data_IF_889928174689
#
_entry.id   IF_889928174689
#
_cell.length_a   1.000
_cell.length_b   1.000
_cell.length_c   1.000
_cell.angle_alpha   90.00
_cell.angle_beta   90.00
_cell.angle_gamma   90.00
#
_symmetry.space_group_name_H-M   'P 1'
#
loop_
_entity.id
_entity.type
_entity.pdbx_description
1 polymer ?
#
# COMPACT_ATOMS: atom_id res chain seq x y z
N UNK A 1 9.48 2.86 16.21
CA UNK A 1 8.59 3.45 15.44
C UNK A 1 8.90 2.49 14.26
N UNK A 2 8.47 1.35 13.85
CA UNK A 2 8.60 0.72 12.61
C UNK A 2 8.99 0.99 11.47
N UNK A 3 10.51 0.24 10.96
CA UNK A 3 11.80 0.93 9.86
C UNK A 3 10.71 0.67 8.76
N UNK A 4 11.25 1.02 7.74
CA UNK A 4 10.76 1.11 5.92
C UNK A 4 11.17 -0.61 5.65
N UNK A 5 12.13 -1.52 6.51
CA UNK A 5 12.27 -2.61 6.21
C UNK A 5 11.47 -3.76 6.83
N UNK A 6 11.06 -3.38 8.30
CA UNK A 6 10.07 -3.92 8.88
C UNK A 6 8.99 -3.95 8.51
N UNK A 7 8.16 -3.06 7.44
CA UNK A 7 6.87 -3.04 6.90
C UNK A 7 7.31 -3.41 5.85
N UNK A 8 8.16 -3.45 5.13
CA UNK A 8 8.41 -4.19 3.64
C UNK A 8 7.82 -5.89 3.84
N UNK A 9 8.80 -6.20 4.86
CA UNK A 9 8.78 -8.01 5.45
C UNK A 9 6.65 -7.99 5.94
N UNK A 10 6.71 -7.37 6.22
CA UNK A 10 5.02 -7.92 6.55
C UNK A 10 4.06 -7.46 5.82
N UNK A 11 4.37 -6.69 4.81
CA UNK A 11 3.36 -6.22 3.76
C UNK A 11 3.77 -7.28 2.78
N UNK A 12 4.82 -8.09 2.33
CA UNK A 12 5.40 -9.15 1.94
C UNK A 12 4.32 -10.34 2.65
N UNK A 13 4.49 -10.17 4.05
CA UNK A 13 3.78 -11.54 4.40
C UNK A 13 2.32 -11.11 4.56
N UNK A 14 2.04 -9.88 4.60
CA UNK A 14 0.16 -10.02 4.17
C UNK A 14 -0.23 -10.43 2.36
N UNK A 15 0.89 -10.22 1.81
CA UNK A 15 -0.15 -10.45 0.08
C UNK A 15 0.44 -12.05 0.30
N UNK A 16 1.05 -13.07 1.17
CA UNK A 16 1.20 -14.27 1.12
C UNK A 16 0.04 -14.90 1.38
N UNK A 17 -0.38 -14.29 3.00
CA UNK A 17 -1.50 -14.40 3.42
C UNK A 17 -2.95 -14.30 2.27
N UNK A 18 -2.88 -13.22 1.56
CA UNK A 18 -3.63 -13.41 0.75
C UNK A 18 -3.32 -14.65 -0.33
N UNK A 19 -2.50 -14.62 -1.08
CA UNK A 19 -2.26 -15.93 -1.62
C UNK A 19 -2.37 -17.46 -1.10
N UNK A 20 -2.63 -17.47 0.15
CA UNK A 20 -1.98 -19.34 0.60
C UNK A 20 -3.66 -18.89 1.22
N UNK A 21 -4.57 -18.22 1.67
CA UNK A 21 -6.09 -18.19 1.87
C UNK A 21 -6.89 -17.62 1.28
N UNK A 22 -7.15 -17.81 -0.18
CA UNK A 22 -7.95 -17.43 -0.90
C UNK A 22 -9.59 -17.81 -0.23
N UNK A 23 -10.22 -18.07 0.37
CA UNK A 23 -11.46 -18.46 1.08
C UNK A 23 -11.50 -17.44 2.32
N UNK A 24 -10.69 -16.92 2.95
CA UNK A 24 -10.56 -15.54 3.70
C UNK A 24 -10.22 -14.55 3.15
N UNK A 25 -9.56 -13.95 2.61
CA UNK A 25 -9.42 -13.05 1.58
C UNK A 25 -9.75 -12.75 -0.08
N UNK A 26 -10.94 -12.99 0.17
CA UNK A 26 -11.67 -12.49 -0.91
C UNK A 26 -12.01 -11.45 -1.80
N UNK A 27 -11.06 -10.43 -1.18
CA UNK A 27 -11.14 -8.76 -2.38
C UNK A 27 -10.03 -9.21 -3.05
N UNK A 28 -10.35 -9.17 -4.37
CA UNK A 28 -9.48 -8.65 -5.36
C UNK A 28 -8.34 -7.27 -4.86
N UNK A 29 -7.60 -7.94 -4.35
CA UNK A 29 -6.34 -7.02 -3.64
C UNK A 29 -4.75 -7.29 -3.62
N UNK A 30 -3.92 -6.64 -3.62
CA UNK A 30 -2.83 -6.21 -3.03
C UNK A 30 -2.20 -5.29 -2.10
N UNK A 31 -1.09 -5.84 -1.61
CA UNK A 31 -0.34 -4.83 -0.87
C UNK A 31 1.09 -4.37 -1.90
N UNK A 32 1.49 -3.17 -1.65
CA UNK A 32 2.89 -2.99 -2.22
C UNK A 32 4.25 -2.86 -0.92
N UNK A 33 4.91 -2.25 -1.39
CA UNK A 33 6.13 -1.89 -0.06
C UNK A 33 6.30 -0.46 -0.45
N UNK A 34 7.36 -0.08 0.36
CA UNK A 34 7.64 1.36 1.27
C UNK A 34 8.12 1.79 -0.36
N UNK A 35 9.55 0.84 -0.79
CA UNK A 35 9.66 1.08 -2.01
C UNK A 35 9.16 1.55 -3.52
N UNK A 36 7.80 1.33 -3.39
CA UNK A 36 6.80 1.79 -4.33
C UNK A 36 6.47 3.06 -4.17
N UNK A 37 6.23 3.41 -2.90
CA UNK A 37 5.89 5.14 -2.59
C UNK A 37 7.13 5.99 -2.57
N UNK A 38 8.59 5.75 -2.38
CA UNK A 38 9.50 6.13 -2.73
C UNK A 38 9.82 6.50 -4.48
N UNK A 39 9.23 5.20 -5.54
CA UNK A 39 9.33 5.47 -6.74
C UNK A 39 7.51 6.21 -6.87
N UNK A 40 6.54 6.42 -6.37
CA UNK A 40 5.48 7.19 -6.65
C UNK A 40 5.82 8.68 -6.62
N UNK A 41 6.68 9.01 -5.83
CA UNK A 41 6.98 10.22 -4.76
C UNK A 41 8.56 11.01 -6.00
N UNK A 42 9.34 10.15 -6.48
CA UNK A 42 10.21 10.45 -7.36
C UNK A 42 9.79 10.64 -9.09
N UNK A 43 8.86 9.67 -9.49
CA UNK A 43 8.13 9.94 -10.56
C UNK A 43 7.15 11.03 -10.86
N UNK A 44 6.46 11.79 -9.48
CA UNK A 44 6.09 13.17 -9.92
C UNK A 44 7.16 14.17 -9.78
N UNK A 45 8.14 13.94 -9.18
CA UNK A 45 9.17 14.96 -8.89
C UNK A 45 9.76 14.91 -10.18
N UNK A 46 10.31 13.92 -10.64
CA UNK A 46 10.87 13.67 -12.57
C UNK A 46 9.52 14.42 -13.35
N UNK A 47 8.31 14.44 -13.41
CA UNK A 47 7.14 14.63 -13.90
C UNK A 47 6.79 16.41 -13.62
N UNK A 48 7.27 16.56 -12.64
CA UNK A 48 7.64 18.33 -12.44
C UNK A 48 9.00 19.27 -12.82
N UNK A 49 9.67 18.44 -12.97
CA UNK A 49 10.91 18.85 -13.56
C UNK A 49 10.70 18.80 -15.14
N UNK A 50 10.48 17.71 -15.65
CA UNK A 50 10.37 17.64 -17.33
C UNK A 50 9.32 17.80 -17.70
N UNK A 51 8.67 19.16 -17.79
CA UNK A 51 7.97 19.72 -18.12
C UNK A 51 6.96 19.22 -18.31
N UNK A 52 6.26 18.71 -17.54
CA UNK A 52 4.67 17.81 -17.23
C UNK A 52 4.67 16.63 -18.69
N UNK A 53 5.54 15.96 -18.13
CA UNK A 53 5.75 14.40 -19.36
C UNK A 53 6.12 13.32 -18.52
N UNK A 54 5.70 12.57 -18.93
CA UNK A 54 6.31 10.78 -18.40
C UNK A 54 6.38 10.06 -19.32
N UNK A 55 7.94 9.35 -19.06
CA UNK A 55 9.06 8.32 -19.92
C UNK A 55 8.39 7.42 -19.61
N UNK A 56 7.83 6.49 -19.60
CA UNK A 56 7.57 5.57 -19.29
C UNK A 56 8.46 3.80 -19.39
N UNK A 57 8.95 4.02 -19.99
CA UNK A 57 10.09 3.31 -20.50
C UNK A 57 11.64 3.28 -19.87
N UNK A 58 11.63 4.53 -19.31
CA UNK A 58 12.81 5.24 -18.47
C UNK A 58 12.81 4.63 -16.92
N UNK A 59 13.82 4.74 -16.33
CA UNK A 59 13.53 5.58 -14.99
C UNK A 59 13.22 6.79 -14.42
N UNK A 60 13.02 6.78 -13.76
CA UNK A 60 12.39 5.78 -12.46
C UNK A 60 10.52 5.42 -12.85
N UNK A 61 9.97 5.61 -13.85
CA UNK A 61 8.80 5.35 -14.46
C UNK A 61 8.33 4.10 -14.86
N UNK A 62 9.53 3.24 -15.63
CA UNK A 62 9.76 1.58 -15.73
C UNK A 62 9.49 0.58 -14.88
N UNK A 63 9.83 1.44 -13.28
CA UNK A 63 9.67 0.44 -12.30
C UNK A 63 8.41 0.21 -11.65
N UNK A 64 7.55 1.35 -11.49
CA UNK A 64 6.30 1.70 -11.15
C UNK A 64 5.19 0.53 -12.97
N UNK A 65 5.57 0.91 -13.75
CA UNK A 65 5.22 -0.02 -14.69
C UNK A 65 5.63 -1.38 -14.32
N UNK A 66 6.42 -2.06 -13.57
CA UNK A 66 6.54 -3.16 -13.54
C UNK A 66 6.05 -3.74 -12.39
N UNK A 67 5.48 -2.93 -11.16
CA UNK A 67 4.88 -3.10 -9.84
C UNK A 67 3.59 -3.24 -10.93
N UNK A 68 2.73 -2.38 -11.52
CA UNK A 68 1.58 -2.45 -12.14
C UNK A 68 1.20 -3.64 -13.08
N UNK A 69 2.22 -4.41 -13.61
CA UNK A 69 2.20 -5.02 -14.64
C UNK A 69 2.62 -6.66 -13.58
N UNK A 70 2.10 -6.77 -12.14
CA UNK A 70 2.56 -7.35 -11.36
C UNK A 70 4.11 -8.37 -10.95
N UNK A 71 4.97 -7.63 -11.69
CA UNK A 71 6.74 -8.29 -12.29
C UNK A 71 7.38 -7.77 -11.16
N UNK A 72 7.24 -6.87 -10.51
CA UNK A 72 8.23 -6.27 -9.31
C UNK A 72 8.34 -6.73 -8.60
N UNK A 73 7.71 -7.60 -7.56
CA UNK A 73 7.18 -7.83 -6.12
C UNK A 73 6.73 -9.35 -6.15
N UNK A 74 7.30 -10.38 -5.09
CA UNK A 74 6.58 -11.58 -5.42
C UNK A 74 5.41 -11.74 -5.06
N UNK A 75 4.98 -12.51 -5.29
CA UNK A 75 3.08 -12.69 -5.27
C UNK A 75 2.93 -11.03 -6.05
N UNK A 76 3.28 -10.86 -6.63
CA UNK A 76 2.32 -9.54 -7.39
C UNK A 76 1.47 -10.14 -8.02
N UNK A 77 0.72 -8.82 -8.03
CA UNK A 77 -0.60 -9.05 -9.44
C UNK A 77 -1.15 -7.82 -10.39
N UNK A 78 -1.15 -8.10 -11.02
CA UNK A 78 -1.44 -7.49 -12.34
C UNK A 78 -2.61 -6.55 -11.95
N UNK A 79 -2.14 -5.39 -12.19
CA UNK A 79 -3.65 -4.25 -11.02
C UNK A 79 -4.82 -4.69 -11.66
N UNK A 80 -5.04 -4.66 -13.12
CA UNK A 80 -6.16 -5.25 -14.09
C UNK A 80 -7.13 -6.08 -13.34
N UNK A 81 -6.43 -7.11 -12.61
CA UNK A 81 -7.10 -8.12 -11.56
C UNK A 81 -7.27 -7.99 -10.17
N UNK A 82 -6.96 -6.40 -10.00
CA UNK A 82 -7.34 -5.86 -8.85
C UNK A 82 -8.62 -4.83 -8.84
N UNK A 83 -9.28 -4.62 -7.85
CA UNK A 83 -9.94 -3.44 -7.19
C UNK A 83 -9.44 -2.49 -6.31
N UNK A 84 -8.74 -3.13 -4.89
CA UNK A 84 -7.63 -1.77 -4.33
C UNK A 84 -6.69 -2.23 -4.20
N UNK A 85 -5.75 -1.81 -4.11
CA UNK A 85 -4.07 -1.62 -3.43
C UNK A 85 -3.74 -0.99 -2.81
N UNK A 86 -2.92 -1.68 -1.56
CA UNK A 86 -2.80 -1.02 -0.13
C UNK A 86 -1.09 -0.66 -0.42
N UNK A 87 -0.83 0.16 -0.37
CA UNK A 87 0.60 1.28 0.16
C UNK A 87 0.67 1.80 1.11
N UNK A 88 2.07 1.21 1.59
CA UNK A 88 2.62 2.04 3.22
C UNK A 88 3.43 3.23 2.69
N UNK A 89 2.84 4.33 3.07
CA UNK A 89 3.59 5.69 2.44
C UNK A 89 4.18 6.03 3.78
N UNK A 90 4.89 6.71 3.53
CA UNK A 90 5.90 7.61 4.68
C UNK A 90 5.96 8.52 4.44
N UNK A 91 5.10 9.59 5.12
CA UNK A 91 5.36 11.22 4.93
C UNK A 91 6.52 11.29 5.93
N UNK A 92 7.77 11.90 4.86
CA UNK A 92 9.12 12.28 5.09
C UNK A 92 9.27 13.56 6.34
N UNK A 93 7.70 14.67 5.85
CA UNK A 93 8.15 16.23 7.07
C UNK A 93 7.31 15.51 8.36
N UNK A 94 6.56 14.62 8.16
CA UNK A 94 6.36 14.32 9.73
C UNK A 94 6.78 12.97 10.54
N UNK A 95 8.09 12.24 9.77
CA UNK A 95 8.00 10.99 9.71
C UNK A 95 7.09 10.19 10.81
N UNK A 96 6.06 9.93 9.75
CA UNK A 96 5.17 9.55 9.71
C UNK A 96 4.72 8.25 8.77
N UNK A 97 4.12 7.09 9.18
CA UNK A 97 3.26 6.21 8.80
C UNK A 97 1.65 6.45 8.42
N UNK A 98 1.71 6.47 7.09
CA UNK A 98 0.34 6.57 6.98
C UNK A 98 -0.12 5.48 5.38
N UNK A 99 -1.59 5.12 5.72
CA UNK A 99 -1.89 3.59 4.95
C UNK A 99 -2.49 4.88 3.47
N UNK A 100 -2.30 4.17 2.17
CA UNK A 100 -2.91 4.42 0.98
C UNK A 100 -3.67 3.19 0.46
N UNK A 101 -5.12 3.67 0.42
CA UNK A 101 -5.70 2.45 -0.48
C UNK A 101 -5.65 3.22 -1.53
N UNK A 102 -5.12 2.92 -3.08
CA UNK A 102 -5.81 3.36 -4.25
C UNK A 102 -6.90 1.99 -4.77
N UNK A 103 -7.97 2.80 -4.69
CA UNK A 103 -9.15 2.16 -5.09
C UNK A 103 -9.35 2.37 -6.39
N UNK A 104 -9.36 1.37 -6.97
CA UNK A 104 -9.44 1.51 -8.78
C UNK A 104 -10.58 1.55 -9.81
N UNK A 105 -12.02 0.91 -8.98
CA UNK A 105 -13.21 1.44 -9.67
C UNK A 105 -13.87 2.60 -9.62
N UNK A 106 -13.59 3.54 -7.93
CA UNK A 106 -13.91 4.43 -7.63
C UNK A 106 -13.04 5.73 -8.29
N UNK A 107 -11.91 5.28 -8.58
CA UNK A 107 -10.50 5.93 -8.58
C UNK A 107 -10.44 7.33 -7.94
N UNK A 108 -10.34 6.61 -6.62
CA UNK A 108 -9.73 7.39 -4.84
C UNK A 108 -8.72 6.98 -4.63
N UNK A 109 -8.25 7.85 -3.89
CA UNK A 109 -6.57 7.46 -3.43
C UNK A 109 -7.27 7.63 -1.81
N UNK A 110 -7.55 7.03 -1.10
CA UNK A 110 -7.72 6.55 0.19
C UNK A 110 -6.60 6.94 1.78
N UNK A 111 -6.78 8.03 2.12
CA UNK A 111 -6.01 7.69 3.10
C UNK A 111 -6.15 7.58 4.04
N UNK A 112 -5.73 6.82 4.85
CA UNK A 112 -5.89 6.31 6.09
C UNK A 112 -4.79 6.28 7.27
N UNK A 113 -4.72 7.94 8.73
CA UNK A 113 -4.07 8.59 8.96
C UNK A 113 -4.72 8.32 10.48
N UNK A 114 -3.45 7.72 11.14
CA UNK A 114 -3.37 7.90 12.69
C UNK A 114 -3.42 9.17 13.70
N UNK A 115 -2.89 9.83 13.01
CA UNK A 115 -3.17 11.42 13.56
C UNK A 115 -4.05 12.42 12.90
N UNK A 116 -4.62 12.93 14.15
CA UNK A 116 -5.50 13.87 13.70
C UNK A 116 -5.32 15.52 13.56
N UNK A 117 -6.04 16.08 12.96
CA UNK A 117 -5.61 17.78 12.95
C UNK A 117 -5.39 18.40 11.57
N UNK A 118 -5.71 19.91 11.04
CA UNK A 118 -6.32 20.00 10.39
C UNK A 118 -4.38 20.24 9.35
N UNK A 119 -3.36 21.16 10.28
CA UNK A 119 -2.45 21.45 9.92
C UNK A 119 -1.14 19.84 9.66
N UNK A 120 -1.76 18.62 10.05
CA UNK A 120 -0.89 17.61 9.75
C UNK A 120 -1.51 17.03 8.37
N UNK A 121 -3.45 17.57 8.69
CA UNK A 121 -3.72 16.51 7.26
C UNK A 121 -3.15 17.34 5.94
N UNK A 122 -2.94 18.93 5.94
CA UNK A 122 -2.75 19.36 5.11
C UNK A 122 -0.91 18.88 4.39
N UNK A 123 -0.07 18.88 5.70
CA UNK A 123 1.52 17.99 5.31
C UNK A 123 1.38 16.40 4.75
N UNK A 124 0.14 15.86 5.47
CA UNK A 124 0.26 14.14 4.84
C UNK A 124 -0.37 14.22 3.31
N UNK A 125 -1.19 15.36 2.80
CA UNK A 125 -1.63 15.93 1.39
C UNK A 125 -0.79 16.32 0.54
N UNK A 126 -0.07 17.35 0.94
CA UNK A 126 0.96 17.37 0.00
C UNK A 126 1.84 16.43 -0.60
N UNK A 127 2.24 15.72 -0.02
CA UNK A 127 3.33 14.13 -0.18
C UNK A 127 2.07 13.02 -1.16
N UNK A 128 0.84 13.34 -0.48
CA UNK A 128 0.01 12.23 -1.20
C UNK A 128 -0.34 12.73 -2.05
N UNK A 129 -0.21 14.30 -2.57
CA UNK A 129 -0.27 14.34 -4.28
C UNK A 129 0.22 13.84 -5.51
N UNK A 130 1.48 13.23 -5.02
CA UNK A 130 2.12 12.56 -5.99
C UNK A 130 1.28 11.34 -6.67
N UNK A 131 0.41 10.95 -5.89
CA UNK A 131 -0.32 9.60 -5.99
C UNK A 131 -1.28 10.12 -7.06
N UNK A 132 -2.13 11.11 -6.58
CA UNK A 132 -3.02 11.19 -7.58
C UNK A 132 -2.67 11.72 -9.11
N UNK A 133 -1.61 12.17 -8.99
CA UNK A 133 -0.94 12.71 -10.19
C UNK A 133 -0.34 11.61 -11.39
N UNK A 134 0.61 10.27 -10.65
CA UNK A 134 1.33 9.46 -10.96
C UNK A 134 0.22 8.34 -11.36
N UNK A 135 -0.46 7.91 -10.24
CA UNK A 135 -1.53 6.65 -10.85
C UNK A 135 -2.30 6.95 -11.75
N UNK A 136 -3.18 7.58 -12.18
CA UNK A 136 -4.24 7.37 -13.45
C UNK A 136 -2.94 7.37 -14.91
N UNK A 137 -1.70 8.16 -15.13
CA UNK A 137 -0.81 7.98 -16.34
C UNK A 137 -0.41 6.69 -15.97
N UNK A 138 -0.14 6.14 -14.84
CA UNK A 138 0.63 4.62 -14.90
C UNK A 138 -0.22 3.84 -15.25
N UNK A 139 -1.39 3.85 -14.85
CA UNK A 139 -2.84 3.06 -15.30
C UNK A 139 -2.99 3.04 -16.88
N UNK A 140 -2.86 4.32 -17.39
CA UNK A 140 -2.88 4.20 -19.01
C UNK A 140 -1.85 3.23 -19.19
N UNK A 141 -0.70 4.36 -19.06
CA UNK A 141 0.80 3.62 -19.82
C UNK A 141 1.00 1.95 -19.49
N UNK A 142 0.23 1.01 -18.62
CA UNK A 142 -0.37 0.02 -17.87
C UNK A 142 -1.37 -0.96 -18.62
N UNK A 143 -1.93 0.00 -19.57
CA UNK A 143 -2.81 -0.35 -20.48
C UNK A 143 -4.37 -0.81 -19.52
N UNK A 144 -4.17 -0.18 -18.14
CA UNK A 144 -5.58 -1.01 -17.40
C UNK A 144 -7.02 -0.49 -18.26
N UNK A 145 -7.17 0.68 -18.63
CA UNK A 145 -8.52 1.15 -19.25
C UNK A 145 -8.64 0.60 -20.23
N UNK A 146 -7.96 -0.21 -20.91
CA UNK A 146 -8.00 -1.01 -22.17
C UNK A 146 -8.73 -2.67 -21.90
N UNK A 147 -7.91 -3.33 -20.88
CA UNK A 147 -8.22 -4.52 -19.89
C UNK A 147 -9.70 -3.91 -19.44
N UNK A 148 -10.04 -2.99 -18.35
CA UNK A 148 -11.29 -2.70 -17.34
C UNK A 148 -12.15 -1.91 -17.95
N UNK A 149 -12.41 -2.39 -19.46
CA UNK A 149 -13.65 -1.64 -20.17
C UNK A 149 -14.37 -0.40 -19.21
N UNK A 150 -15.05 -1.47 -18.12
CA UNK A 150 -15.58 -0.96 -17.41
C UNK A 150 -15.21 0.81 -16.71
N UNK A 151 -14.02 0.60 -16.76
CA UNK A 151 -13.69 2.14 -15.76
C UNK A 151 -12.74 2.75 -16.96
N UNK A 152 -13.72 4.47 -16.88
CA UNK A 152 -13.23 5.09 -18.00
C UNK A 152 -11.74 5.37 -17.37
N UNK A 153 -10.65 6.26 -18.22
CA UNK A 153 -9.83 7.03 -17.73
C UNK A 153 -10.53 8.32 -16.70
N UNK A 154 -9.73 8.39 -15.86
CA UNK A 154 -10.76 9.76 -15.01
C UNK A 154 -9.36 10.08 -14.13
N UNK A 155 -9.47 10.79 -13.29
CA UNK A 155 -8.60 12.07 -12.51
C UNK A 155 -9.59 11.50 -10.75
N UNK A 156 -8.00 10.97 -10.09
CA UNK A 156 -8.34 10.58 -8.87
C UNK A 156 -8.22 11.37 -7.67
N UNK A 157 -9.23 11.17 -6.85
CA UNK A 157 -9.03 12.23 -5.60
C UNK A 157 -8.91 11.71 -4.61
N UNK A 158 -8.62 12.30 -3.63
CA UNK A 158 -8.01 12.12 -2.15
C UNK A 158 -9.00 12.45 -1.33
N UNK A 159 -9.30 11.17 -0.71
CA UNK A 159 -10.45 11.16 0.50
C UNK A 159 -9.07 10.37 1.44
N UNK A 160 -9.68 11.71 2.52
CA UNK A 160 -9.14 11.30 4.33
C UNK A 160 -10.30 10.29 4.81
N UNK A 161 -10.14 8.90 5.21
CA UNK A 161 -11.05 8.72 5.95
C UNK A 161 -11.13 9.18 7.69
N UNK A 162 -11.95 9.98 7.59
CA UNK A 162 -12.27 10.71 9.10
C UNK A 162 -12.35 9.88 9.90
N UNK A 163 -12.70 8.59 10.72
CA UNK A 163 -13.34 8.03 11.59
C UNK A 163 -12.69 7.33 12.41
N UNK A 164 -10.64 7.89 12.43
CA UNK A 164 -9.81 7.12 12.66
C UNK A 164 -8.86 7.98 13.38
N UNK A 165 -8.92 8.93 13.99
CA UNK A 165 -8.02 9.55 15.23
C UNK A 165 -8.41 9.00 16.33
N UNK A 166 -6.96 8.46 16.06
CA UNK A 166 -6.09 7.06 17.36
C UNK A 166 -4.93 7.95 17.92
N UNK A 167 -4.58 8.58 17.84
CA UNK A 167 -3.02 8.33 18.32
C UNK A 167 -3.06 10.02 19.26
N UNK A 168 -3.14 9.66 21.01
CA UNK A 168 -2.30 10.84 21.81
C UNK A 168 -1.07 11.39 21.20
N UNK A 169 -0.62 12.42 21.59
CA UNK A 169 0.69 12.85 20.55
C UNK A 169 1.91 12.00 21.35
N UNK A 170 1.93 11.72 22.60
CA UNK A 170 2.62 10.66 23.34
C UNK A 170 3.28 9.47 22.53
N UNK A 171 2.31 8.71 21.61
CA UNK A 171 2.26 7.35 20.91
C UNK A 171 2.79 7.31 19.55
N UNK A 172 3.40 8.14 19.24
CA UNK A 172 3.84 8.71 17.67
C UNK A 172 4.43 6.98 17.34
N UNK A 173 4.83 5.87 18.05
CA UNK A 173 5.76 5.00 17.65
C UNK A 173 4.93 3.94 17.21
N UNK A 174 3.53 3.84 17.15
CA UNK A 174 2.69 2.87 16.61
C UNK A 174 1.87 2.95 15.52
N UNK A 175 2.10 4.19 14.57
CA UNK A 175 1.46 4.60 13.64
C UNK A 175 1.95 3.28 12.35
N UNK A 176 2.63 2.75 12.46
CA UNK A 176 3.34 1.91 11.38
C UNK A 176 2.38 0.54 11.76
N UNK A 177 2.02 0.30 13.26
CA UNK A 177 1.52 -1.02 13.52
C UNK A 177 -0.23 -0.71 12.98
N UNK A 178 -0.56 0.49 13.17
CA UNK A 178 -2.02 1.16 12.53
C UNK A 178 -2.01 0.36 10.87
N UNK A 179 -1.15 1.47 9.99
CA UNK A 179 -1.24 0.39 8.51
C UNK A 179 -0.94 -0.76 8.56
N UNK A 180 -0.16 -1.32 9.13
CA UNK A 180 -0.43 -2.62 8.85
C UNK A 180 -1.81 -3.25 9.08
N UNK A 181 -2.13 -3.23 10.60
CA UNK A 181 -3.69 -3.30 11.26
C UNK A 181 -4.65 -3.31 10.09
N UNK A 182 -4.93 -2.11 9.55
CA UNK A 182 -5.72 -1.52 8.67
C UNK A 182 -5.78 -2.09 7.16
N UNK A 183 -4.66 -2.39 6.76
CA UNK A 183 -4.33 -3.25 5.49
C UNK A 183 -4.81 -4.46 5.63
N UNK A 184 -4.58 -4.98 6.90
CA UNK A 184 -5.09 -6.39 7.18
C UNK A 184 -6.48 -6.42 7.37
N UNK A 185 -7.13 -5.24 7.91
CA UNK A 185 -8.57 -5.52 8.30
C UNK A 185 -9.37 -5.56 7.24
N UNK A 186 -9.15 -4.14 5.67
CA UNK A 186 -9.23 -3.97 5.18
C UNK A 186 -9.29 -5.26 4.11
N UNK A 187 -8.49 -5.66 3.27
CA UNK A 187 -8.39 -7.11 2.90
C UNK A 187 -9.64 -8.32 3.29
N UNK A 188 -10.17 -8.38 4.91
CA UNK A 188 -10.66 -9.27 5.75
C UNK A 188 -12.13 -8.87 5.49
N UNK A 189 -12.55 -7.96 5.22
CA UNK A 189 -14.00 -7.08 5.44
C UNK A 189 -14.13 -7.17 6.53
N UNK A 190 -12.93 -6.97 7.92
CA UNK A 190 -13.24 -6.29 8.76
C UNK A 190 -13.39 -4.27 9.23
N UNK A 191 -14.31 -4.39 10.15
CA UNK A 191 -14.47 -2.51 10.01
C UNK A 191 -12.56 -1.57 10.52
N UNK A 192 -12.67 -1.10 9.88
CA UNK A 192 -11.12 -0.24 10.44
C UNK A 192 -11.33 0.22 11.47
N UNK A 193 -12.33 0.64 12.14
CA UNK A 193 -12.36 1.34 13.47
C UNK A 193 -12.57 0.29 14.71
N UNK A 194 -12.28 -1.27 13.96
CA UNK A 194 -11.31 -2.32 15.52
C UNK A 194 -10.31 -2.36 15.34
N UNK A 195 -9.59 -1.05 14.63
CA UNK A 195 -7.65 -0.72 15.06
C UNK A 195 -8.05 -0.09 15.85
N UNK A 196 -7.81 -0.27 17.15
CA UNK A 196 -7.83 0.75 18.32
C UNK A 196 -6.38 1.13 18.65
N UNK A 197 -5.90 1.74 19.74
CA UNK A 197 -5.04 2.21 20.72
C UNK A 197 -4.35 0.82 21.84
N UNK A 198 -5.66 0.97 22.33
CA UNK A 198 -5.35 -0.09 23.49
C UNK A 198 -5.45 -1.83 22.68
N UNK A 199 -5.22 -2.00 21.51
CA UNK A 199 -4.94 -3.33 20.93
C UNK A 199 -3.66 -3.04 20.37
N UNK A 200 -2.98 -2.24 20.35
CA UNK A 200 -1.74 -2.24 19.61
C UNK A 200 -0.76 -3.09 20.42
N UNK A 201 -0.67 -3.57 21.80
CA UNK A 201 0.01 -4.28 22.56
C UNK A 201 -0.32 -6.03 21.67
N UNK A 202 -1.36 -5.79 21.78
CA UNK A 202 -1.74 -7.37 21.90
C UNK A 202 -1.58 -7.16 20.40
N UNK A 203 -1.86 -6.25 19.13
CA UNK A 203 -1.40 -6.90 17.99
C UNK A 203 0.27 -7.13 17.45
N UNK A 204 1.02 -6.29 18.35
CA UNK A 204 2.49 -6.36 17.90
C UNK A 204 2.80 -7.28 18.43
N UNK A 205 2.42 -8.23 19.76
CA UNK A 205 2.88 -9.69 19.84
C UNK A 205 2.36 -10.44 18.69
N UNK A 206 0.53 -10.80 18.53
CA UNK A 206 0.38 -11.68 17.71
C UNK A 206 0.81 -11.77 15.94
N UNK A 207 1.85 -10.17 15.55
CA UNK A 207 2.24 -10.13 14.70
C UNK A 207 3.63 -10.74 14.94
N UNK A 208 4.24 -10.41 16.21
CA UNK A 208 6.15 -10.98 16.08
C UNK A 208 5.84 -12.44 16.19
N UNK A 209 4.81 -13.48 17.17
CA UNK A 209 4.27 -14.80 16.82
C UNK A 209 4.31 -14.78 15.58
N UNK A 210 2.95 -14.39 14.57
CA UNK A 210 2.83 -14.99 13.56
C UNK A 210 4.05 -15.00 12.13
N UNK A 211 4.67 -13.79 12.30
CA UNK A 211 6.11 -13.92 12.12
C UNK A 211 7.22 -14.91 11.76
N UNK A 212 6.95 -15.09 13.34
CA UNK A 212 8.20 -16.13 13.77
C UNK A 212 7.59 -17.70 13.16
N UNK A 213 6.47 -17.64 13.76
CA UNK A 213 5.91 -19.10 12.79
C UNK A 213 6.42 -19.39 11.43
N UNK A 214 6.00 -18.32 11.10
CA UNK A 214 6.23 -18.18 9.37
C UNK A 214 7.50 -18.15 9.05
N UNK A 215 8.51 -17.63 9.95
CA UNK A 215 9.86 -18.06 9.52
C UNK A 215 10.26 -19.36 10.09
N UNK A 216 9.96 -20.21 10.58
CA UNK A 216 10.19 -21.21 10.92
C UNK A 216 9.64 -22.26 9.83
N UNK A 217 8.40 -22.04 9.35
CA UNK A 217 7.73 -22.84 8.14
C UNK A 217 8.72 -22.35 7.05
N UNK A 218 8.76 -21.72 6.76
CA UNK A 218 9.93 -21.12 5.69
C UNK A 218 11.35 -21.72 6.06
N UNK A 219 11.92 -21.86 6.90
CA UNK A 219 12.82 -22.61 7.18
C UNK A 219 12.93 -24.15 6.79
N UNK A 220 11.78 -24.95 7.91
CA UNK A 220 11.56 -25.72 7.20
C UNK A 220 11.09 -26.33 5.89
N UNK A 221 10.75 -25.04 4.76
CA UNK A 221 10.44 -25.41 3.25
C UNK A 221 11.74 -25.22 2.67
N UNK A 222 13.22 -25.31 3.27
CA UNK A 222 14.05 -24.71 2.10
C UNK A 222 14.02 -23.39 1.73
N UNK A 223 13.17 -22.64 2.80
CA UNK A 223 12.77 -20.91 1.96
C UNK A 223 12.69 -21.05 0.73
N UNK A 224 11.90 -22.36 0.15
CA UNK A 224 11.05 -22.48 -0.83
C UNK A 224 9.54 -21.56 -0.57
N UNK A 225 9.62 -20.61 -1.46
CA UNK A 225 8.51 -20.01 -1.56
C UNK A 225 7.58 -20.81 -2.61
N UNK A 226 6.14 -21.32 -2.63
CA UNK A 226 5.35 -22.04 -3.77
C UNK A 226 5.80 -20.87 -4.98
N UNK A 227 6.25 -21.97 -6.11
CA UNK A 227 6.50 -20.93 -7.26
C UNK A 227 6.07 -19.52 -7.63
N UNK A 228 6.96 -19.02 -7.71
CA UNK A 228 7.17 -17.37 -8.33
C UNK A 228 6.92 -17.56 -9.69
N UNK A 229 6.35 -18.48 -10.24
CA UNK A 229 7.22 -19.47 -11.72
C UNK A 229 5.71 -19.71 -12.37
N UNK A 230 4.44 -19.98 -11.45
CA UNK A 230 3.36 -20.25 -12.84
C UNK A 230 3.15 -18.51 -13.41
N UNK A 231 3.30 -18.38 -14.60
CA UNK A 231 3.05 -17.64 -15.33
C UNK A 231 1.86 -17.78 -16.17
#
# INVERSE_FOLDING_TARGET
MLSGSQINVVFYYLRKKIKYNPTLYQKRTTTLDKISDDYIKKTFLAYIDDNKSFTWDEKPHSILLQYAKGKRIAVGKKWTLLDSIYVPAFITQLEHWVLVEIDLPTQKIKVYDSIGGTAHKLKVKSEITAYKIVIPNLLAAANFYEERIEIKQGDFEIEFVEDMFVLYFKNRSDCGMFVIKWAEALMTNVSTGEVTQEKMIFFRQKLATELYHWGIDKKKRNYRTDSETEK
#
